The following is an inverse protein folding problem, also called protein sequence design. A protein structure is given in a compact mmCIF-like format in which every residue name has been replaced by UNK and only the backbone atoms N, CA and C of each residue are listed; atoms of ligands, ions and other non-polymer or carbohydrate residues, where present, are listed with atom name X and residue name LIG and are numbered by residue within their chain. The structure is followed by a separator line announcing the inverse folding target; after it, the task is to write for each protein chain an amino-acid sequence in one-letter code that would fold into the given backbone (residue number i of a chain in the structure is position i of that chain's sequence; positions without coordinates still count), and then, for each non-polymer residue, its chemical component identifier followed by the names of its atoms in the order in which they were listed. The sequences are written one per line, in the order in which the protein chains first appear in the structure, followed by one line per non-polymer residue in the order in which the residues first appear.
data_IF_510630781888
#
_entry.id   IF_510630781888
#
_cell.length_a   1.000
_cell.length_b   1.000
_cell.length_c   1.000
_cell.angle_alpha   90.00
_cell.angle_beta   90.00
_cell.angle_gamma   90.00
#
_symmetry.space_group_name_H-M   'P 1'
#
loop_
_entity.id
_entity.type
_entity.pdbx_description
1 polymer ?
#
# COMPACT_ATOMS: atom_id res chain seq x y z
N UNK A 1 -0.69 -4.13 -4.64
CA UNK A 1 -1.43 -5.65 -4.77
C UNK A 1 -3.15 -4.77 -5.16
N UNK A 2 -3.49 -5.47 -6.37
CA UNK A 2 -4.98 -5.46 -6.90
C UNK A 2 -5.88 -6.70 -6.86
N UNK A 3 -6.60 -7.05 -5.77
CA UNK A 3 -7.29 -8.16 -5.49
C UNK A 3 -8.67 -8.00 -6.57
N UNK A 4 -9.08 -6.95 -6.94
CA UNK A 4 -10.01 -6.75 -7.30
C UNK A 4 -10.51 -7.11 -8.95
N UNK A 5 -9.65 -7.08 -9.38
CA UNK A 5 -9.72 -7.17 -11.02
C UNK A 5 -9.43 -8.31 -11.55
N UNK A 6 -8.25 -8.63 -10.83
CA UNK A 6 -7.32 -10.51 -11.07
C UNK A 6 -7.08 -11.20 -10.10
N UNK A 7 -8.30 -11.55 -9.06
CA UNK A 7 -7.79 -12.61 -7.99
C UNK A 7 -7.06 -13.34 -8.08
N UNK A 8 -6.95 -14.63 -9.40
CA UNK A 8 -6.23 -15.52 -10.10
C UNK A 8 -4.69 -15.04 -10.19
N UNK A 9 -4.18 -13.89 -10.03
CA UNK A 9 -2.80 -13.89 -10.56
C UNK A 9 -1.95 -13.20 -8.66
N UNK A 10 -3.05 -13.39 -7.36
CA UNK A 10 -2.45 -12.83 -6.36
C UNK A 10 -1.05 -13.26 -5.94
N UNK A 11 -0.67 -14.35 -6.05
CA UNK A 11 0.49 -15.26 -5.66
C UNK A 11 1.28 -14.33 -6.53
N UNK A 12 1.21 -14.22 -7.84
CA UNK A 12 2.11 -13.53 -9.06
C UNK A 12 2.30 -12.08 -8.50
N UNK A 13 1.05 -11.64 -8.26
CA UNK A 13 1.35 -10.01 -7.76
C UNK A 13 2.24 -9.88 -5.92
N UNK A 14 2.33 -11.09 -5.12
CA UNK A 14 3.06 -10.69 -4.04
C UNK A 14 4.12 -10.98 -4.33
N UNK A 15 4.69 -11.94 -5.15
CA UNK A 15 5.92 -12.59 -5.77
C UNK A 15 6.65 -10.97 -5.84
N UNK A 16 6.08 -10.33 -6.94
CA UNK A 16 6.41 -9.48 -7.69
C UNK A 16 6.57 -8.24 -6.84
N UNK A 17 5.58 -8.31 -5.91
CA UNK A 17 5.68 -6.91 -4.75
C UNK A 17 7.42 -7.25 -3.80
N UNK A 18 7.04 -8.35 -3.26
CA UNK A 18 8.03 -8.93 -2.55
C UNK A 18 9.49 -8.25 -3.46
N UNK A 19 9.65 -8.59 -4.48
CA UNK A 19 11.05 -8.27 -5.12
C UNK A 19 11.07 -6.95 -5.62
N UNK A 20 10.18 -5.96 -5.77
CA UNK A 20 10.21 -4.70 -5.91
C UNK A 20 10.69 -3.96 -4.16
N UNK A 21 9.81 -4.22 -3.33
CA UNK A 21 10.19 -4.12 -1.99
C UNK A 21 11.95 -4.12 -1.83
N UNK A 22 12.54 -5.64 -2.18
CA UNK A 22 13.78 -5.85 -1.52
C UNK A 22 14.41 -5.04 -2.38
N UNK A 23 14.34 -4.81 -3.88
CA UNK A 23 14.95 -4.06 -4.67
C UNK A 23 15.14 -2.61 -3.85
N UNK A 24 13.81 -1.88 -3.83
CA UNK A 24 13.91 -0.50 -3.32
C UNK A 24 14.61 -0.46 -2.24
N UNK A 25 14.77 -1.43 -0.74
CA UNK A 25 15.48 -1.26 0.30
C UNK A 25 16.89 -1.64 -0.05
N UNK A 26 17.50 -2.19 -1.15
CA UNK A 26 18.64 -2.48 -1.44
C UNK A 26 19.15 -1.06 -2.68
N UNK A 27 18.66 -0.33 -3.16
CA UNK A 27 18.94 0.95 -3.58
C UNK A 27 18.26 2.02 -2.93
N UNK A 28 17.57 2.02 -1.68
CA UNK A 28 17.27 2.91 -0.36
C UNK A 28 16.51 4.30 -1.75
N UNK A 29 15.81 3.51 -2.59
CA UNK A 29 14.76 3.96 -3.10
C UNK A 29 13.31 3.67 -2.79
N UNK A 30 12.36 5.24 -2.63
CA UNK A 30 11.12 5.33 -2.06
C UNK A 30 10.56 4.33 -3.20
N UNK A 31 9.14 3.68 -2.26
CA UNK A 31 8.37 2.68 -3.27
C UNK A 31 6.73 3.70 -4.04
N UNK A 32 6.20 3.50 -4.58
CA UNK A 32 4.98 3.95 -5.19
C UNK A 32 3.81 2.65 -4.94
N UNK A 33 2.87 2.93 -4.06
CA UNK A 33 2.22 1.24 -3.87
C UNK A 33 0.88 1.51 -4.06
N UNK A 34 0.49 0.88 -5.17
CA UNK A 34 -1.58 0.67 -5.02
C UNK A 34 -1.64 -0.69 -3.83
N UNK A 35 -2.80 -0.32 -3.26
CA UNK A 35 -3.31 -1.28 -3.28
C UNK A 35 -4.98 -1.44 -2.87
N UNK A 36 -5.58 -2.29 -3.15
CA UNK A 36 -6.82 -2.51 -3.11
C UNK A 36 -7.31 -3.82 -2.88
N UNK A 37 -8.01 -3.75 -1.70
CA UNK A 37 -8.78 -5.51 -1.56
C UNK A 37 -7.41 -6.43 -0.88
N UNK A 38 -6.37 -5.73 -0.53
CA UNK A 38 -5.17 -6.16 -0.09
C UNK A 38 -4.59 -6.02 1.09
N UNK A 39 -4.73 -5.03 2.17
CA UNK A 39 -4.40 -4.62 3.06
C UNK A 39 -3.23 -4.92 3.87
N UNK A 40 -3.54 -6.69 4.06
CA UNK A 40 -2.90 -7.37 5.02
C UNK A 40 -1.89 -7.91 4.42
N UNK A 41 -1.74 -8.23 3.10
CA UNK A 41 -0.81 -8.45 2.65
C UNK A 41 -0.05 -7.64 2.17
N UNK A 42 -0.27 -6.51 1.72
CA UNK A 42 0.20 -5.59 1.20
C UNK A 42 1.44 -5.03 2.38
N UNK A 43 0.90 -4.70 4.07
CA UNK A 43 1.28 -4.28 5.41
C UNK A 43 2.52 -5.65 5.92
N UNK A 44 2.34 -6.66 5.35
CA UNK A 44 2.75 -8.04 6.03
C UNK A 44 3.99 -8.12 4.99
N UNK A 45 4.27 -7.99 3.79
CA UNK A 45 5.22 -7.64 2.82
C UNK A 45 5.94 -6.58 3.20
N UNK A 46 5.33 -5.29 3.22
CA UNK A 46 6.20 -4.29 3.54
C UNK A 46 7.46 -4.21 4.62
N UNK A 47 6.11 -4.72 5.58
CA UNK A 47 7.48 -5.16 7.34
C UNK A 47 8.12 -6.23 7.56
N UNK A 48 8.15 -7.59 6.38
CA UNK A 48 8.75 -8.36 6.38
C UNK A 48 9.94 -7.70 5.07
N UNK A 49 9.99 -6.83 4.55
CA UNK A 49 10.67 -6.53 3.74
C UNK A 49 11.69 -5.39 4.01
N UNK A 50 11.31 -4.79 5.54
CA UNK A 50 12.31 -3.99 5.86
C UNK A 50 11.89 -2.76 5.41
N UNK A 51 10.68 -2.42 4.41
CA UNK A 51 10.21 -1.05 4.02
C UNK A 51 10.36 0.03 4.46
N UNK A 52 10.30 -0.10 6.13
CA UNK A 52 10.55 1.28 6.71
C UNK A 52 12.09 1.97 6.40
N UNK A 53 12.94 1.44 5.85
CA UNK A 53 14.28 2.01 5.36
C UNK A 53 14.50 2.76 3.93
N UNK A 54 13.30 2.52 3.49
CA UNK A 54 13.11 3.38 2.25
C UNK A 54 12.10 4.35 1.89
N UNK A 55 10.93 4.18 2.58
CA UNK A 55 9.40 4.79 2.50
C UNK A 55 8.78 4.45 1.41
N UNK A 56 7.88 5.66 1.69
CA UNK A 56 7.23 5.68 0.27
C UNK A 56 6.04 6.61 -0.04
N UNK A 57 5.18 5.74 -1.15
CA UNK A 57 4.11 6.44 -0.79
C UNK A 57 2.57 5.23 -0.97
N UNK A 58 1.41 5.49 -0.29
CA UNK A 58 0.80 4.58 -0.61
C UNK A 58 -0.29 5.79 -1.43
N UNK A 59 -0.41 5.41 -2.63
CA UNK A 59 -1.02 6.33 -3.62
C UNK A 59 -2.43 5.90 -3.64
N UNK A 60 -3.03 6.83 -4.65
CA UNK A 60 -4.86 6.43 -4.66
C UNK A 60 -5.53 5.88 -3.65
N UNK A 61 -5.14 6.46 -2.47
CA UNK A 61 -5.73 5.76 -0.97
C UNK A 61 -7.23 5.72 -0.95
N UNK A 62 -7.46 4.64 -0.71
CA UNK A 62 -9.31 4.20 -0.44
C UNK A 62 -9.11 2.93 0.44
N UNK A 63 -8.24 3.30 1.43
CA UNK A 63 -9.14 2.23 2.87
C UNK A 63 -8.98 3.06 3.80
N UNK A 64 -8.96 1.60 4.79
CA UNK A 64 -8.87 2.42 6.32
C UNK A 64 -8.06 3.23 7.25
N UNK A 65 -8.98 3.70 8.29
CA UNK A 65 -7.58 4.56 9.61
C UNK A 65 -6.52 3.77 9.94
N UNK A 66 -6.94 2.39 10.20
CA UNK A 66 -6.14 1.18 10.88
C UNK A 66 -5.11 0.84 10.12
N UNK A 67 -5.19 1.20 8.66
CA UNK A 67 -4.53 0.54 7.34
C UNK A 67 -3.24 1.94 7.35
N UNK A 68 -4.03 3.29 7.65
CA UNK A 68 -2.87 4.37 7.39
C UNK A 68 -2.50 4.64 8.41
N UNK A 69 -2.69 4.87 9.56
CA UNK A 69 -1.96 4.40 10.96
C UNK A 69 -0.55 3.10 10.55
N UNK A 70 -1.23 2.17 10.17
CA UNK A 70 -0.02 0.99 10.19
C UNK A 70 0.71 1.45 9.16
N UNK A 71 0.38 2.62 7.94
CA UNK A 71 1.42 2.68 6.97
C UNK A 71 2.33 3.83 7.50
N UNK A 72 1.60 4.84 7.89
CA UNK A 72 2.68 5.90 8.61
C UNK A 72 3.40 5.20 9.38
N UNK A 73 3.28 4.53 10.23
CA UNK A 73 4.36 3.99 11.55
C UNK A 73 5.63 3.39 10.57
N UNK A 74 5.40 2.76 9.14
CA UNK A 74 6.25 2.16 8.55
C UNK A 74 6.69 2.89 7.94
N UNK A 75 6.75 4.66 8.16
CA UNK A 75 7.57 5.78 7.19
C UNK A 75 7.06 5.95 5.86
N UNK A 76 5.64 5.82 5.91
CA UNK A 76 5.08 5.75 3.97
C UNK A 76 4.16 6.69 4.56
N UNK A 77 4.07 7.80 3.46
CA UNK A 77 2.94 8.87 3.18
C UNK A 77 1.37 8.41 2.52
N UNK A 78 0.61 9.03 2.86
CA UNK A 78 -0.70 8.73 2.10
C UNK A 78 -1.29 10.36 1.38
N UNK A 79 -1.65 9.04 -0.04
CA UNK A 79 -2.18 10.38 -0.79
C UNK A 79 -3.15 9.75 -0.76
N UNK A 80 -3.93 10.90 -0.29
CA UNK A 80 -5.54 11.39 -0.79
C UNK A 80 -5.75 11.67 -2.42
N UNK A 81 -6.12 11.46 -2.38
CA UNK A 81 -6.54 11.88 -4.47
C UNK A 81 -8.00 12.49 -4.20
N UNK A 82 -8.72 12.73 -5.45
CA UNK A 82 -9.70 13.40 -5.48
C UNK A 82 -11.39 13.16 -5.12
N UNK A 83 -10.67 10.96 -4.90
CA UNK A 83 -11.53 10.31 -4.79
C UNK A 83 -12.71 10.75 -3.08
N UNK A 84 -11.94 11.44 -2.21
CA UNK A 84 -12.25 11.93 -0.97
C UNK A 84 -13.91 13.09 -1.33
N UNK A 85 -14.02 13.48 -2.59
CA UNK A 85 -15.09 14.29 -2.78
C UNK A 85 -15.95 13.07 -2.95
N UNK A 86 -16.25 11.61 -3.34
CA UNK A 86 -17.05 10.89 -3.82
C UNK A 86 -18.41 10.53 -2.01
N UNK A 87 -19.50 10.71 -2.79
CA UNK A 87 -20.12 10.77 -2.12
C UNK A 87 -20.40 9.09 -0.86
N UNK A 88 -19.29 8.35 -1.85
CA UNK A 88 -19.79 7.12 -1.25
C UNK A 88 -18.36 6.29 -0.72
N UNK A 89 -17.00 7.55 -0.77
CA UNK A 89 -16.43 7.48 0.30
C UNK A 89 -16.19 7.51 1.80
N UNK A 90 -17.17 7.06 2.54
CA UNK A 90 -17.19 7.31 3.73
C UNK A 90 -15.96 7.18 4.87
N UNK A 91 -15.82 5.58 4.45
CA UNK A 91 -14.44 5.61 5.59
C UNK A 91 -13.11 6.16 4.77
N UNK A 92 -12.89 6.58 3.66
CA UNK A 92 -11.89 7.65 3.56
C UNK A 92 -12.20 8.84 3.71
N UNK A 93 -13.25 9.63 4.46
CA UNK A 93 -13.39 10.74 4.72
C UNK A 93 -13.52 10.52 6.11
N UNK A 94 -13.19 9.76 7.14
CA UNK A 94 -12.95 9.41 8.43
C UNK A 94 -11.54 9.64 8.96
N UNK A 95 -10.75 9.32 7.61
CA UNK A 95 -9.17 9.27 7.62
C UNK A 95 -8.33 10.93 7.49
#
# INVERSE_FOLDING_TARGET
LDYHYKPETAALQKERFEQHVDLAVELNKPLIIHTRNARADTLDILRKGGAEKCGGVIHCFTEDLPFAEAALELGFYISISGIVTFRQATELKEV
#
